data_IF_586468267458
#
_entry.id   IF_586468267458
#
_cell.length_a   1.000
_cell.length_b   1.000
_cell.length_c   1.000
_cell.angle_alpha   90.00
_cell.angle_beta   90.00
_cell.angle_gamma   90.00
#
_symmetry.space_group_name_H-M   'P 1'
#
loop_
_entity.id
_entity.type
_entity.pdbx_description
1 polymer ?
#
# COMPACT_ATOMS: atom_id res chain seq x y z
N UNK A 1 43.32 -33.63 50.66
CA UNK A 1 42.56 -33.80 49.55
C UNK A 1 42.84 -32.31 49.16
N UNK A 2 42.90 -31.21 50.07
CA UNK A 2 43.22 -29.70 49.67
C UNK A 2 44.88 -29.57 48.89
N UNK A 3 45.20 -30.14 49.94
CA UNK A 3 46.74 -29.91 49.58
C UNK A 3 47.46 -30.39 48.05
N UNK A 4 46.84 -31.49 47.58
CA UNK A 4 46.99 -32.18 46.54
C UNK A 4 46.39 -30.80 44.93
N UNK A 5 45.14 -30.61 45.33
CA UNK A 5 44.95 -29.67 44.62
C UNK A 5 45.30 -27.91 44.40
N UNK A 6 45.92 -27.44 45.62
CA UNK A 6 46.50 -26.26 45.61
C UNK A 6 48.25 -26.46 44.85
N UNK A 7 48.93 -27.50 44.97
CA UNK A 7 49.55 -28.16 44.33
C UNK A 7 49.85 -28.23 42.89
N UNK A 8 48.46 -28.59 42.02
CA UNK A 8 47.96 -28.88 41.09
C UNK A 8 47.67 -27.02 40.05
N UNK A 9 47.40 -26.51 41.02
CA UNK A 9 47.10 -24.87 40.21
C UNK A 9 48.85 -24.30 40.64
N UNK A 10 49.04 -24.41 41.51
CA UNK A 10 50.53 -23.64 41.40
C UNK A 10 51.65 -23.97 40.39
N UNK A 11 51.52 -25.12 39.66
CA UNK A 11 51.97 -25.96 38.43
C UNK A 11 51.90 -24.88 37.25
N UNK A 12 49.94 -25.34 37.24
CA UNK A 12 49.34 -24.35 36.19
C UNK A 12 49.84 -23.24 36.25
N UNK A 13 49.47 -22.20 37.14
CA UNK A 13 49.64 -20.86 37.16
C UNK A 13 51.41 -20.35 36.87
N UNK A 14 52.19 -21.25 37.22
CA UNK A 14 53.39 -20.71 36.91
C UNK A 14 53.68 -21.54 35.32
N UNK A 15 53.71 -22.49 34.48
CA UNK A 15 53.10 -22.42 33.03
C UNK A 15 52.55 -21.39 32.16
N UNK A 16 51.45 -21.39 33.02
CA UNK A 16 50.98 -20.04 32.07
C UNK A 16 51.54 -18.78 32.52
N UNK A 17 52.30 -18.28 33.44
CA UNK A 17 52.95 -17.05 33.37
C UNK A 17 54.28 -17.30 32.43
N UNK A 18 54.45 -18.67 31.96
CA UNK A 18 55.37 -18.87 31.43
C UNK A 18 55.36 -19.15 29.71
N UNK A 19 54.02 -19.03 29.45
CA UNK A 19 53.77 -19.96 28.21
C UNK A 19 54.04 -18.43 27.21
N UNK A 20 54.46 -19.09 25.63
CA UNK A 20 54.37 -20.30 25.30
C UNK A 20 55.46 -20.77 25.12
N UNK A 21 56.72 -20.59 26.05
CA UNK A 21 57.80 -21.16 25.83
C UNK A 21 58.29 -22.36 26.50
N UNK A 22 57.38 -22.82 27.37
CA UNK A 22 57.12 -24.16 28.45
C UNK A 22 58.50 -24.37 29.24
N UNK A 23 58.54 -25.24 30.40
CA UNK A 23 59.37 -25.14 31.41
C UNK A 23 59.54 -26.73 31.45
N UNK A 24 61.02 -26.91 31.59
CA UNK A 24 61.32 -28.45 32.08
C UNK A 24 60.90 -28.92 33.59
N UNK A 25 60.70 -29.98 33.79
CA UNK A 25 60.74 -30.51 34.89
C UNK A 25 61.79 -29.69 36.22
N UNK A 26 62.91 -29.68 35.74
CA UNK A 26 64.11 -29.45 36.51
C UNK A 26 63.92 -27.83 36.94
N UNK A 27 63.08 -27.40 36.31
CA UNK A 27 62.88 -25.35 36.11
C UNK A 27 61.60 -25.42 36.92
N UNK A 28 60.45 -26.04 36.51
CA UNK A 28 59.37 -26.64 37.70
C UNK A 28 59.68 -26.53 38.71
N UNK A 29 60.56 -27.58 39.14
CA UNK A 29 60.97 -28.39 40.81
C UNK A 29 62.04 -26.55 41.45
N UNK A 30 62.51 -26.16 40.48
CA UNK A 30 63.48 -24.81 41.27
C UNK A 30 62.38 -23.67 41.39
N UNK A 31 61.95 -23.32 40.51
CA UNK A 31 60.79 -22.51 40.54
C UNK A 31 59.74 -22.61 42.22
N UNK A 32 59.47 -23.66 42.03
CA UNK A 32 58.21 -24.14 43.29
C UNK A 32 58.59 -25.08 44.53
N UNK A 33 60.26 -24.84 44.59
CA UNK A 33 60.59 -25.26 45.60
C UNK A 33 60.74 -27.01 45.92
N UNK A 34 59.88 -27.58 44.78
CA UNK A 34 59.41 -28.83 45.14
C UNK A 34 60.83 -29.78 44.80
N UNK A 35 60.43 -31.04 45.26
CA UNK A 35 60.84 -32.23 44.44
C UNK A 35 60.98 -32.43 43.21
N UNK A 36 61.75 -32.83 42.47
CA UNK A 36 62.15 -33.52 41.47
C UNK A 36 60.94 -34.64 40.58
N UNK A 37 60.89 -35.21 41.62
CA UNK A 37 60.11 -36.91 41.75
C UNK A 37 58.48 -36.59 41.53
N UNK A 38 58.18 -35.26 42.38
CA UNK A 38 57.09 -35.22 42.94
C UNK A 38 56.72 -34.03 42.14
N UNK A 39 56.98 -33.23 41.11
CA UNK A 39 56.79 -32.52 40.03
C UNK A 39 56.65 -33.81 38.63
N UNK A 40 57.33 -34.77 38.14
CA UNK A 40 57.36 -35.39 37.47
C UNK A 40 55.76 -36.01 37.64
N UNK A 41 55.38 -36.82 38.62
CA UNK A 41 54.16 -37.23 39.08
C UNK A 41 52.93 -36.57 38.74
N UNK A 42 53.06 -35.13 39.04
CA UNK A 42 51.70 -34.38 39.08
C UNK A 42 52.06 -33.82 37.40
N UNK A 43 52.87 -33.57 36.84
CA UNK A 43 52.86 -33.20 34.99
C UNK A 43 52.59 -34.55 34.35
N UNK A 44 52.34 -35.80 34.83
CA UNK A 44 52.21 -37.01 34.27
C UNK A 44 50.56 -36.97 34.49
N UNK A 45 50.21 -36.61 35.62
CA UNK A 45 48.54 -36.65 36.13
C UNK A 45 48.04 -35.54 35.02
N UNK A 46 48.97 -34.58 35.44
CA UNK A 46 48.00 -33.12 34.69
C UNK A 46 48.12 -33.52 33.20
N UNK A 47 49.18 -34.14 32.35
CA UNK A 47 49.51 -34.08 30.92
C UNK A 47 47.85 -35.61 30.91
N UNK A 48 47.78 -36.73 31.42
CA UNK A 48 47.04 -37.09 31.59
C UNK A 48 45.32 -37.07 31.34
N UNK A 49 44.96 -36.19 32.61
CA UNK A 49 43.91 -34.58 32.03
C UNK A 49 43.46 -34.19 30.86
N UNK A 50 45.12 -33.54 30.54
CA UNK A 50 45.15 -32.88 29.21
C UNK A 50 45.13 -31.08 29.70
N UNK A 51 45.00 -30.86 30.62
CA UNK A 51 45.45 -29.46 31.11
C UNK A 51 46.81 -28.80 30.58
N UNK A 52 48.03 -30.18 30.76
CA UNK A 52 49.30 -29.70 30.38
C UNK A 52 49.97 -30.84 29.06
N UNK A 53 50.56 -29.87 28.35
CA UNK A 53 51.06 -30.85 26.60
C UNK A 53 52.84 -30.78 27.09
N UNK A 54 53.19 -31.78 26.62
CA UNK A 54 54.64 -32.14 26.77
C UNK A 54 54.90 -32.17 25.46
N UNK A 55 56.08 -31.58 24.97
CA UNK A 55 57.09 -31.65 23.83
C UNK A 55 58.49 -31.91 24.00
N UNK A 56 59.64 -32.22 23.05
CA UNK A 56 60.45 -32.86 23.57
C UNK A 56 60.96 -31.72 22.61
N UNK A 57 62.19 -31.04 23.12
CA UNK A 57 63.26 -29.98 23.02
C UNK A 57 64.61 -30.65 22.71
N UNK A 58 65.27 -31.19 22.27
CA UNK A 58 66.49 -31.81 22.22
C UNK A 58 66.50 -33.31 23.13
N UNK A 59 66.96 -33.10 24.23
CA UNK A 59 67.16 -34.39 25.09
C UNK A 59 66.03 -33.75 26.26
N UNK A 60 65.94 -32.41 26.61
CA UNK A 60 64.67 -31.95 27.32
C UNK A 60 63.38 -32.22 26.73
N UNK A 61 62.51 -32.62 28.02
CA UNK A 61 60.66 -32.46 27.68
C UNK A 61 60.79 -31.09 28.27
N UNK A 62 59.81 -30.41 27.87
CA UNK A 62 58.80 -29.52 27.87
C UNK A 62 57.76 -29.50 27.96
N UNK A 63 57.48 -28.71 29.21
CA UNK A 63 55.75 -28.90 29.52
C UNK A 63 54.80 -27.27 29.10
N UNK A 64 54.00 -27.33 28.50
CA UNK A 64 53.23 -25.87 28.28
C UNK A 64 51.64 -25.81 28.82
N UNK A 65 51.06 -25.82 29.56
CA UNK A 65 49.43 -25.18 29.60
C UNK A 65 48.80 -25.36 27.92
N UNK A 66 47.98 -26.64 28.85
CA UNK A 66 46.86 -26.56 27.64
C UNK A 66 45.93 -25.35 27.26
N UNK A 67 46.03 -24.54 26.63
CA UNK A 67 44.80 -23.76 25.89
C UNK A 67 43.31 -24.38 25.66
N UNK A 68 43.03 -25.25 26.60
CA UNK A 68 41.35 -26.03 26.18
C UNK A 68 40.57 -25.25 27.54
N UNK A 69 39.41 -24.23 26.85
CA UNK A 69 38.19 -24.05 27.57
C UNK A 69 37.68 -25.42 28.02
N UNK A 70 37.64 -25.07 29.25
CA UNK A 70 37.07 -26.58 29.80
C UNK A 70 35.67 -26.94 29.07
N UNK A 71 35.57 -28.02 28.80
CA UNK A 71 34.06 -28.55 27.78
C UNK A 71 32.86 -28.09 28.86
N UNK A 72 32.90 -27.95 30.14
CA UNK A 72 32.28 -27.09 30.56
C UNK A 72 31.54 -25.86 30.20
N UNK A 73 32.43 -24.65 29.98
CA UNK A 73 32.49 -23.75 29.74
C UNK A 73 32.22 -23.48 28.28
N UNK A 74 32.46 -24.25 27.59
CA UNK A 74 31.77 -24.34 26.35
C UNK A 74 30.20 -24.71 26.39
N UNK A 75 30.10 -25.61 27.16
CA UNK A 75 28.56 -26.61 26.72
C UNK A 75 27.70 -25.14 27.57
N UNK A 76 28.44 -24.36 28.34
CA UNK A 76 27.35 -23.32 29.05
C UNK A 76 27.58 -21.94 27.94
N UNK A 77 27.94 -21.80 27.21
CA UNK A 77 28.18 -20.76 25.75
C UNK A 77 27.63 -20.92 25.02
N UNK A 78 26.88 -22.54 25.18
CA UNK A 78 25.79 -22.72 23.86
C UNK A 78 24.62 -22.13 23.73
N UNK A 79 24.01 -21.36 22.66
CA UNK A 79 23.13 -20.70 22.73
C UNK A 79 21.70 -21.83 22.96
N UNK A 80 21.66 -22.91 22.65
CA UNK A 80 20.94 -23.91 22.63
C UNK A 80 20.60 -24.37 24.37
N UNK A 81 19.17 -24.22 24.66
CA UNK A 81 19.27 -25.35 26.22
C UNK A 81 19.47 -26.57 25.67
N UNK A 82 20.27 -26.92 26.45
CA UNK A 82 20.79 -28.57 26.29
C UNK A 82 20.89 -29.37 27.56
N UNK A 83 19.94 -30.34 27.75
CA UNK A 83 20.00 -31.40 29.06
C UNK A 83 20.23 -32.59 28.50
N UNK A 84 21.21 -33.35 29.12
CA UNK A 84 21.76 -34.27 28.86
C UNK A 84 21.02 -35.47 29.95
N UNK A 85 20.43 -36.57 29.75
CA UNK A 85 19.72 -37.72 30.48
C UNK A 85 20.60 -38.91 30.83
N UNK A 86 20.08 -39.68 31.66
CA UNK A 86 20.78 -41.15 32.01
C UNK A 86 19.46 -42.00 31.16
N UNK A 87 20.28 -43.12 31.13
CA UNK A 87 18.81 -44.49 30.54
C UNK A 87 17.46 -44.13 31.48
N UNK A 88 17.40 -44.03 32.65
CA UNK A 88 16.17 -43.61 33.46
C UNK A 88 15.66 -42.43 33.14
N UNK A 89 16.14 -41.56 32.55
CA UNK A 89 15.93 -39.80 32.74
C UNK A 89 16.11 -38.91 33.54
N UNK A 90 16.92 -39.69 34.59
CA UNK A 90 17.50 -38.12 35.52
C UNK A 90 18.34 -37.45 34.55
N UNK A 91 18.33 -35.99 35.14
CA UNK A 91 19.24 -35.27 34.73
C UNK A 91 20.71 -35.28 34.86
N UNK A 92 21.70 -35.95 34.44
CA UNK A 92 23.08 -35.53 34.19
C UNK A 92 24.02 -34.53 34.64
N UNK A 93 23.49 -33.56 33.17
CA UNK A 93 23.91 -32.06 32.77
C UNK A 93 22.52 -31.20 32.51
N UNK A 94 23.29 -30.22 32.53
CA UNK A 94 21.98 -29.04 31.52
C UNK A 94 22.61 -27.71 31.66
N UNK A 95 23.04 -26.80 30.37
CA UNK A 95 23.80 -25.61 30.40
C UNK A 95 23.24 -24.62 30.90
N UNK A 96 23.88 -23.53 30.62
CA UNK A 96 22.78 -22.09 31.42
C UNK A 96 21.81 -21.67 30.84
N UNK A 97 21.90 -21.94 29.79
CA UNK A 97 20.85 -21.86 28.78
C UNK A 97 19.53 -22.61 29.22
N UNK A 98 19.34 -23.45 29.06
CA UNK A 98 18.22 -24.34 29.53
C UNK A 98 17.78 -24.24 31.12
N UNK A 99 18.69 -23.56 32.09
CA UNK A 99 17.90 -22.95 33.26
C UNK A 99 17.27 -21.70 33.09
N UNK A 100 17.63 -20.84 31.54
CA UNK A 100 17.36 -19.42 31.22
C UNK A 100 16.60 -19.47 30.64
N UNK A 101 15.88 -20.59 29.66
CA UNK A 101 14.93 -20.41 28.54
C UNK A 101 13.83 -21.31 29.40
N UNK A 102 14.21 -22.14 29.88
CA UNK A 102 12.64 -22.74 30.84
C UNK A 102 12.29 -22.34 32.20
N UNK A 103 13.08 -21.07 32.64
CA UNK A 103 12.83 -20.38 33.68
C UNK A 103 12.92 -21.24 35.07
N UNK A 104 13.87 -21.72 35.03
CA UNK A 104 13.95 -22.42 36.29
C UNK A 104 14.94 -21.89 36.76
N UNK A 105 13.67 -21.28 38.38
CA UNK A 105 14.23 -20.43 39.18
C UNK A 105 14.52 -20.85 40.74
N UNK A 106 15.92 -20.85 41.12
CA UNK A 106 15.87 -21.34 42.58
C UNK A 106 17.62 -22.07 42.40
N UNK A 107 17.59 -22.41 43.94
CA UNK A 107 19.20 -23.56 44.17
C UNK A 107 18.75 -25.07 43.92
N UNK A 108 17.66 -25.12 43.72
CA UNK A 108 17.53 -26.47 43.21
C UNK A 108 18.29 -27.27 42.48
N UNK A 109 19.21 -27.86 42.88
CA UNK A 109 19.83 -29.18 41.83
C UNK A 109 19.00 -29.86 41.42
N UNK A 110 19.06 -29.72 40.22
CA UNK A 110 17.99 -30.70 39.19
C UNK A 110 18.96 -31.29 38.73
N UNK A 111 20.65 -31.70 38.68
CA UNK A 111 21.21 -33.00 38.67
C UNK A 111 21.03 -33.94 39.61
N UNK A 112 20.26 -35.25 39.06
CA UNK A 112 19.35 -36.37 39.40
C UNK A 112 18.86 -36.25 39.67
N UNK A 113 17.76 -35.23 39.40
CA UNK A 113 15.98 -35.45 39.32
C UNK A 113 15.63 -35.90 37.79
N UNK A 114 14.21 -36.57 37.91
CA UNK A 114 13.44 -37.17 37.00
C UNK A 114 13.27 -36.00 36.61
N UNK A 115 13.33 -36.40 35.05
CA UNK A 115 13.16 -34.77 33.96
C UNK A 115 11.56 -34.46 34.21
N UNK A 116 10.96 -35.41 34.39
CA UNK A 116 9.65 -34.88 34.44
C UNK A 116 9.09 -34.68 36.01
N UNK A 117 9.44 -35.03 36.41
CA UNK A 117 9.36 -34.23 38.02
C UNK A 117 9.61 -32.66 38.13
N UNK A 118 10.08 -32.20 37.02
CA UNK A 118 10.33 -30.73 37.16
C UNK A 118 9.12 -30.18 36.66
N UNK A 119 8.39 -30.91 36.43
CA UNK A 119 6.77 -30.03 35.81
C UNK A 119 6.84 -28.83 34.84
N UNK A 120 7.94 -29.23 34.36
CA UNK A 120 8.38 -28.72 33.15
C UNK A 120 7.61 -28.66 31.78
N UNK A 121 6.55 -27.59 31.53
CA UNK A 121 4.95 -27.64 30.38
C UNK A 121 5.86 -28.61 29.21
N UNK A 122 6.68 -27.97 28.31
CA UNK A 122 7.43 -28.33 27.60
C UNK A 122 7.84 -30.08 27.37
N UNK A 123 7.98 -30.82 28.58
CA UNK A 123 8.60 -32.31 28.28
C UNK A 123 6.96 -32.55 28.61
N UNK A 124 5.63 -32.26 29.25
CA UNK A 124 5.08 -32.85 29.41
C UNK A 124 4.39 -33.33 28.46
N UNK A 125 4.19 -32.81 27.30
CA UNK A 125 3.50 -32.74 25.40
C UNK A 125 4.04 -34.58 25.60
N UNK A 126 2.55 -35.28 25.12
CA UNK A 126 2.55 -36.96 24.76
C UNK A 126 3.64 -36.86 24.11
N UNK A 127 3.77 -35.90 22.35
CA UNK A 127 4.98 -36.09 21.40
C UNK A 127 5.71 -35.98 22.04
N UNK A 128 6.39 -35.34 22.62
CA UNK A 128 7.81 -35.25 23.27
C UNK A 128 8.22 -36.79 24.40
N UNK A 129 7.16 -36.95 24.55
CA UNK A 129 7.51 -38.56 25.65
C UNK A 129 7.67 -39.49 24.57
N UNK A 130 6.40 -39.73 23.57
CA UNK A 130 6.70 -40.58 22.53
C UNK A 130 8.23 -40.65 21.82
N UNK A 131 9.13 -39.06 21.73
CA UNK A 131 10.31 -39.51 21.10
C UNK A 131 11.25 -39.73 21.93
N UNK A 132 11.27 -39.43 23.36
CA UNK A 132 12.31 -40.20 23.94
C UNK A 132 11.99 -41.44 24.33
N UNK A 133 10.84 -41.99 24.58
CA UNK A 133 10.71 -43.39 24.26
C UNK A 133 11.63 -44.14 22.42
N UNK A 134 10.94 -43.54 21.70
CA UNK A 134 11.71 -43.69 20.65
C UNK A 134 13.28 -43.91 20.63
N UNK A 135 13.98 -42.85 21.02
CA UNK A 135 15.74 -42.72 21.19
C UNK A 135 16.00 -44.02 21.41
N UNK A 136 15.69 -45.22 22.02
CA UNK A 136 16.27 -46.52 22.42
C UNK A 136 16.73 -46.91 20.81
N UNK A 137 16.69 -46.53 20.06
CA UNK A 137 16.97 -46.87 18.63
C UNK A 137 17.73 -45.79 18.18
N UNK A 138 19.04 -46.29 17.26
CA UNK A 138 19.80 -45.76 16.71
C UNK A 138 19.30 -44.33 15.97
N UNK A 139 19.33 -43.30 16.11
CA UNK A 139 19.51 -42.15 15.14
C UNK A 139 19.08 -40.55 16.37
N UNK A 140 19.15 -39.67 15.38
CA UNK A 140 18.85 -38.36 15.74
C UNK A 140 17.00 -37.98 15.01
N UNK A 141 16.53 -37.41 16.32
CA UNK A 141 15.30 -37.17 15.95
C UNK A 141 15.22 -35.55 15.87
N UNK A 142 14.55 -35.39 15.23
CA UNK A 142 14.37 -33.84 15.02
C UNK A 142 12.72 -33.47 14.81
N UNK A 143 11.97 -33.02 15.74
CA UNK A 143 10.76 -32.23 16.26
C UNK A 143 10.19 -30.69 16.02
N UNK A 144 9.68 -30.43 15.49
CA UNK A 144 8.73 -29.11 15.43
C UNK A 144 8.04 -28.98 16.58
N UNK A 145 7.94 -28.16 17.53
CA UNK A 145 6.95 -27.99 18.57
C UNK A 145 6.50 -26.54 18.58
N UNK A 146 5.48 -26.00 18.78
CA UNK A 146 4.76 -25.24 19.26
C UNK A 146 4.44 -25.22 20.62
N UNK A 147 5.41 -24.76 21.94
CA UNK A 147 4.66 -24.38 23.39
C UNK A 147 4.35 -22.91 23.42
N UNK A 148 3.29 -23.30 24.20
CA UNK A 148 2.11 -21.74 24.45
C UNK A 148 2.92 -21.98 26.05
N UNK A 149 3.20 -20.96 26.63
CA UNK A 149 3.06 -20.36 27.97
C UNK A 149 3.01 -19.32 28.61
N UNK A 150 1.44 -18.41 29.06
CA UNK A 150 0.90 -17.90 29.44
C UNK A 150 0.16 -16.98 28.60
N UNK A 151 1.19 -15.98 28.22
CA UNK A 151 0.40 -14.86 27.23
C UNK A 151 1.49 -14.84 25.72
N UNK A 152 2.92 -15.71 25.82
CA UNK A 152 3.90 -15.92 25.00
C UNK A 152 3.70 -17.01 24.32
N UNK A 153 3.45 -17.19 23.21
CA UNK A 153 3.65 -18.63 22.46
C UNK A 153 5.02 -18.28 21.69
N UNK A 154 5.81 -19.32 22.23
CA UNK A 154 7.14 -19.61 21.78
C UNK A 154 6.57 -20.76 21.08
N UNK A 155 7.96 -20.87 20.38
CA UNK A 155 7.88 -22.37 19.49
C UNK A 155 9.17 -22.73 19.80
N UNK A 156 9.42 -24.23 19.63
CA UNK A 156 10.96 -24.26 19.99
C UNK A 156 11.02 -25.29 18.93
N UNK A 157 12.24 -25.55 18.56
CA UNK A 157 13.08 -26.71 17.40
C UNK A 157 13.44 -27.82 18.51
N UNK A 158 13.31 -28.82 18.63
CA UNK A 158 13.56 -29.83 19.59
C UNK A 158 14.42 -31.15 18.68
N UNK A 159 15.96 -31.06 18.91
CA UNK A 159 16.33 -32.30 18.63
C UNK A 159 17.09 -33.39 19.70
N UNK A 160 16.66 -34.20 19.58
CA UNK A 160 16.77 -35.80 20.64
C UNK A 160 18.02 -36.55 19.84
N UNK A 161 19.21 -36.49 20.78
CA UNK A 161 20.53 -37.33 20.03
C UNK A 161 20.68 -38.71 21.27
N UNK A 162 21.10 -39.85 20.85
CA UNK A 162 21.49 -40.93 21.89
C UNK A 162 22.70 -40.26 22.39
N UNK A 163 23.17 -39.93 23.47
CA UNK A 163 24.57 -40.03 24.32
C UNK A 163 25.12 -40.98 25.33
N UNK A 164 26.31 -41.60 25.31
CA UNK A 164 27.10 -42.06 26.41
C UNK A 164 27.18 -41.70 27.52
N UNK A 165 27.13 -41.80 28.81
CA UNK A 165 27.80 -41.29 29.90
C UNK A 165 29.25 -41.54 29.78
N UNK A 166 29.82 -40.72 31.13
CA UNK A 166 30.61 -41.20 31.37
C UNK A 166 31.43 -42.60 32.05
N UNK A 167 30.48 -43.58 32.23
CA UNK A 167 30.43 -44.72 32.87
C UNK A 167 30.02 -46.18 31.89
N UNK A 168 30.48 -44.90 30.48
CA UNK A 168 29.61 -46.24 28.98
C UNK A 168 28.49 -46.31 28.95
N UNK A 169 26.72 -45.81 29.76
CA UNK A 169 26.05 -46.05 29.94
C UNK A 169 25.27 -45.15 29.22
N UNK A 170 24.48 -46.00 28.65
CA UNK A 170 23.32 -44.99 27.25
C UNK A 170 22.47 -43.58 28.16
N UNK A 171 22.60 -42.97 27.43
CA UNK A 171 21.69 -41.97 27.83
C UNK A 171 20.66 -40.75 27.04
N UNK A 172 20.39 -39.69 26.80
CA UNK A 172 19.53 -38.91 25.79
C UNK A 172 20.30 -37.57 25.91
N UNK A 173 20.44 -37.01 25.00
CA UNK A 173 20.94 -35.39 24.74
C UNK A 173 19.55 -34.89 24.18
N UNK A 174 18.61 -33.87 25.21
CA UNK A 174 17.73 -33.05 24.24
C UNK A 174 18.42 -31.60 24.03
N UNK A 175 18.02 -30.89 22.73
CA UNK A 175 18.31 -29.96 22.75
C UNK A 175 17.38 -28.82 21.92
N UNK A 176 17.36 -28.03 22.80
CA UNK A 176 16.32 -27.01 22.35
C UNK A 176 16.70 -25.34 21.97
N UNK A 177 16.06 -25.20 20.70
CA UNK A 177 15.81 -23.65 20.19
C UNK A 177 14.94 -23.31 20.00
N UNK A 178 14.99 -22.28 20.63
CA UNK A 178 13.83 -21.09 20.38
C UNK A 178 13.78 -20.54 18.84
N UNK A 179 13.05 -21.21 17.89
CA UNK A 179 12.72 -20.34 17.03
C UNK A 179 11.71 -19.25 16.39
N UNK A 180 11.31 -19.18 17.46
CA UNK A 180 10.23 -18.35 17.64
C UNK A 180 9.90 -16.88 16.60
N UNK A 181 11.11 -15.96 16.77
CA UNK A 181 11.71 -14.89 15.96
C UNK A 181 12.07 -15.60 14.92
N UNK A 182 12.34 -16.59 13.99
CA UNK A 182 12.78 -16.96 13.14
C UNK A 182 11.18 -17.79 12.27
N UNK A 183 10.10 -17.71 13.02
CA UNK A 183 8.93 -18.33 12.60
C UNK A 183 7.89 -17.16 12.47
N UNK A 184 8.12 -16.57 13.34
CA UNK A 184 7.12 -15.07 12.95
C UNK A 184 7.74 -14.25 11.87
N UNK A 185 8.92 -14.61 11.57
CA UNK A 185 9.41 -13.57 10.25
C UNK A 185 9.16 -14.53 8.96
N UNK A 186 9.32 -15.41 8.86
CA UNK A 186 9.21 -16.63 7.65
C UNK A 186 7.41 -16.43 7.96
N UNK A 187 6.41 -16.19 8.93
CA UNK A 187 4.81 -16.09 8.45
C UNK A 187 4.42 -14.46 8.58
N UNK A 188 5.30 -13.86 8.47
CA UNK A 188 5.09 -12.29 8.47
C UNK A 188 5.41 -12.02 6.93
N UNK A 189 6.71 -13.01 6.45
CA UNK A 189 6.66 -12.74 4.79
C UNK A 189 6.21 -13.11 3.78
N UNK A 190 5.52 -14.21 4.43
CA UNK A 190 4.05 -15.21 3.41
C UNK A 190 3.07 -14.29 3.63
N UNK A 191 2.48 -13.51 4.84
CA UNK A 191 1.32 -12.46 4.73
C UNK A 191 1.61 -11.24 3.85
N UNK A 192 2.61 -11.21 3.58
CA UNK A 192 3.09 -10.06 3.00
C UNK A 192 3.56 -9.82 2.05
N UNK A 193 3.84 -11.71 1.26
CA UNK A 193 3.74 -12.12 0.07
C UNK A 193 2.09 -11.96 -0.10
N UNK A 194 1.68 -12.56 0.24
CA UNK A 194 0.29 -13.14 -0.27
C UNK A 194 -0.83 -11.81 -0.33
N UNK A 195 -0.34 -11.14 0.79
CA UNK A 195 -1.28 -9.44 0.35
C UNK A 195 -0.79 -8.51 -0.65
N UNK A 196 0.66 -8.48 -1.19
CA UNK A 196 0.74 -7.98 -2.26
C UNK A 196 0.01 -8.61 -3.42
N UNK A 197 0.51 -9.68 -3.95
CA UNK A 197 -0.09 -10.58 -4.60
C UNK A 197 -1.56 -10.72 -4.76
N UNK A 198 -2.56 -10.61 -3.48
CA UNK A 198 -4.24 -10.50 -3.18
C UNK A 198 -3.99 -8.49 -4.21
N UNK A 199 -3.54 -8.01 -4.08
CA UNK A 199 -3.58 -6.51 -4.22
C UNK A 199 -3.56 -6.22 -5.63
N UNK A 200 -2.38 -7.21 -5.75
CA UNK A 200 -1.89 -6.97 -6.74
C UNK A 200 -2.90 -7.83 -8.18
N UNK A 201 -3.61 -8.48 -7.69
CA UNK A 201 -4.56 -9.12 -8.63
C UNK A 201 -6.11 -8.73 -8.58
N UNK A 202 -6.39 -7.71 -7.61
CA UNK A 202 -7.92 -7.28 -7.12
C UNK A 202 -7.99 -5.53 -7.68
N UNK A 203 -6.53 -5.29 -7.74
CA UNK A 203 -6.81 -4.02 -7.99
C UNK A 203 -7.37 -3.51 -9.48
N UNK A 204 -8.53 -2.12 -9.77
CA UNK A 204 -9.26 -2.34 -10.87
C UNK A 204 -8.47 -1.59 -11.90
N UNK A 205 -6.91 -1.17 -11.87
CA UNK A 205 -6.19 -0.76 -12.32
C UNK A 205 -5.45 -1.72 -13.08
N UNK A 206 -5.29 -1.98 -14.35
CA UNK A 206 -4.27 -2.73 -15.25
C UNK A 206 -2.88 -2.58 -14.50
N UNK A 207 -2.30 -3.10 -14.33
CA UNK A 207 -0.80 -3.28 -13.96
C UNK A 207 0.19 -4.32 -14.91
N UNK A 208 1.24 -4.14 -15.81
CA UNK A 208 2.02 -4.64 -16.29
C UNK A 208 3.66 -4.39 -15.86
N UNK A 209 4.14 -5.44 -15.78
CA UNK A 209 5.62 -5.23 -15.41
C UNK A 209 6.30 -5.51 -16.55
N UNK A 210 7.63 -5.13 -17.01
CA UNK A 210 8.31 -4.84 -18.41
C UNK A 210 9.80 -4.63 -18.16
N UNK A 211 10.21 -5.17 -18.65
CA UNK A 211 11.88 -4.91 -18.66
C UNK A 211 12.34 -4.16 -19.66
N UNK A 212 13.47 -3.29 -19.96
CA UNK A 212 13.98 -2.01 -20.52
C UNK A 212 14.07 -2.41 -22.29
N UNK A 213 13.79 -3.68 -22.15
CA UNK A 213 13.60 -4.01 -23.70
C UNK A 213 12.58 -3.86 -24.19
N UNK A 214 11.52 -3.85 -23.11
CA UNK A 214 9.82 -4.21 -23.05
C UNK A 214 9.44 -5.36 -23.21
N UNK A 215 10.13 -6.48 -23.12
CA UNK A 215 9.62 -7.66 -22.75
C UNK A 215 8.59 -7.70 -21.40
N UNK A 216 7.44 -8.18 -21.73
CA UNK A 216 6.42 -8.34 -20.93
C UNK A 216 6.89 -9.70 -19.47
N UNK A 217 7.24 -8.92 -18.34
CA UNK A 217 7.37 -10.19 -17.27
C UNK A 217 6.05 -10.66 -16.21
N UNK A 218 5.21 -9.59 -16.40
CA UNK A 218 3.83 -10.04 -15.08
C UNK A 218 2.76 -8.95 -15.61
N UNK A 219 1.33 -9.41 -15.67
CA UNK A 219 0.19 -8.31 -15.41
C UNK A 219 -1.06 -8.96 -14.94
N UNK A 220 -1.20 -8.08 -14.12
CA UNK A 220 -2.47 -8.12 -13.49
C UNK A 220 -4.15 -8.82 -14.47
N UNK A 221 -4.88 -9.56 -13.52
CA UNK A 221 -6.06 -9.56 -14.18
C UNK A 221 -6.69 -8.12 -14.90
N UNK A 222 -6.83 -7.22 -13.96
CA UNK A 222 -7.44 -6.27 -14.30
C UNK A 222 -6.80 -5.47 -16.29
N UNK A 223 -5.52 -5.63 -16.25
CA UNK A 223 -4.40 -5.44 -17.84
C UNK A 223 -5.42 -6.33 -18.38
N UNK A 224 -5.37 -7.36 -18.12
CA UNK A 224 -6.00 -8.84 -19.49
C UNK A 224 -7.56 -8.28 -19.89
N UNK A 225 -8.62 -8.03 -18.35
CA UNK A 225 -9.77 -7.20 -19.29
C UNK A 225 -9.67 -6.02 -19.71
N UNK A 226 -9.26 -4.68 -19.78
CA UNK A 226 -8.62 -3.53 -19.85
C UNK A 226 -8.29 -3.51 -21.62
N UNK A 227 -7.58 -4.34 -21.40
CA UNK A 227 -7.07 -4.94 -22.76
C UNK A 227 -7.89 -5.85 -24.00
N UNK A 228 -8.71 -6.39 -23.17
CA UNK A 228 -9.65 -7.17 -23.67
C UNK A 228 -8.75 -8.41 -23.95
N UNK A 229 -7.96 -8.78 -23.58
CA UNK A 229 -7.25 -10.39 -23.43
C UNK A 229 -7.83 -11.21 -22.75
N UNK A 230 -7.61 -12.44 -23.04
CA UNK A 230 -8.43 -14.15 -22.43
C UNK A 230 -7.32 -13.86 -21.31
N UNK A 231 -6.11 -14.12 -22.01
CA UNK A 231 -5.19 -14.71 -21.01
C UNK A 231 -3.57 -14.40 -21.21
N UNK A 232 -2.88 -14.51 -20.31
CA UNK A 232 -1.71 -14.02 -19.80
C UNK A 232 -0.64 -14.06 -21.15
N UNK A 233 -0.84 -15.13 -21.77
CA UNK A 233 0.07 -15.93 -22.72
C UNK A 233 0.08 -14.81 -24.13
N UNK A 234 -1.31 -14.41 -24.18
CA UNK A 234 -1.62 -13.46 -25.34
C UNK A 234 -1.23 -12.06 -25.00
N UNK A 235 -0.83 -11.32 -24.13
CA UNK A 235 0.18 -10.36 -23.72
C UNK A 235 1.65 -10.56 -23.75
N UNK A 236 1.69 -12.11 -23.39
CA UNK A 236 3.56 -12.37 -23.24
C UNK A 236 4.10 -12.41 -24.92
N UNK A 237 3.24 -12.78 -26.10
CA UNK A 237 3.69 -13.34 -26.82
C UNK A 237 4.29 -11.68 -27.88
N UNK A 238 3.66 -10.12 -27.53
CA UNK A 238 4.10 -9.02 -27.41
C UNK A 238 4.96 -8.47 -27.00
N UNK A 239 5.73 -7.24 -27.75
CA UNK A 239 6.68 -6.80 -26.63
C UNK A 239 5.53 -5.29 -26.32
N UNK A 240 5.97 -4.70 -25.26
CA UNK A 240 4.81 -3.38 -24.65
C UNK A 240 5.34 -2.48 -25.49
N UNK A 241 6.01 -2.23 -26.52
CA UNK A 241 6.59 -1.25 -27.20
C UNK A 241 6.02 -1.49 -28.54
N UNK A 242 5.48 -2.40 -29.09
CA UNK A 242 4.46 -2.95 -30.49
C UNK A 242 3.21 -2.69 -29.98
N UNK A 243 2.49 -1.88 -28.91
CA UNK A 243 1.41 -1.70 -28.78
C UNK A 243 1.65 0.02 -29.31
N UNK A 244 0.86 0.33 -30.59
CA UNK A 244 1.04 1.25 -30.89
C UNK A 244 0.70 2.92 -29.73
N UNK A 245 -0.18 2.49 -29.08
CA UNK A 245 -0.79 3.42 -28.17
C UNK A 245 0.95 4.15 -27.27
N UNK A 246 1.84 3.15 -27.51
CA UNK A 246 3.07 3.64 -26.33
C UNK A 246 4.57 3.90 -27.43
N UNK A 247 4.05 4.08 -28.34
CA UNK A 247 5.09 4.34 -29.32
C UNK A 247 5.33 5.47 -29.39
N UNK A 248 7.07 6.08 -28.51
CA UNK A 248 7.67 7.32 -28.59
C UNK A 248 7.87 7.62 -27.17
N UNK A 249 6.63 8.22 -26.26
CA UNK A 249 6.32 8.49 -25.09
C UNK A 249 7.33 8.03 -24.12
N UNK A 250 6.89 6.62 -24.40
CA UNK A 250 7.20 5.76 -23.72
C UNK A 250 8.85 5.42 -23.18
N UNK A 251 9.59 5.16 -24.61
CA UNK A 251 10.96 5.39 -24.41
C UNK A 251 11.52 6.05 -23.95
N UNK A 252 11.18 7.52 -24.21
CA UNK A 252 11.96 8.83 -23.48
C UNK A 252 12.04 8.78 -22.02
N UNK A 253 10.66 8.69 -21.73
CA UNK A 253 10.53 8.09 -19.86
C UNK A 253 11.27 6.85 -19.76
N UNK A 254 11.67 5.88 -20.24
CA UNK A 254 12.56 4.85 -19.73
C UNK A 254 13.87 4.95 -19.48
N UNK A 255 14.42 5.58 -20.86
CA UNK A 255 15.37 6.14 -20.64
C UNK A 255 16.46 7.39 -19.72
N UNK A 256 14.99 8.43 -18.87
CA UNK A 256 15.22 9.06 -18.01
C UNK A 256 15.02 8.76 -16.56
N UNK A 257 14.42 7.00 -16.47
CA UNK A 257 14.28 6.58 -15.29
C UNK A 257 13.46 7.35 -14.30
N UNK A 258 12.56 8.16 -14.70
CA UNK A 258 11.67 8.94 -13.65
C UNK A 258 10.38 8.39 -14.19
N UNK A 259 9.88 8.74 -12.96
CA UNK A 259 8.03 8.37 -12.98
C UNK A 259 7.09 9.26 -13.56
N UNK A 260 6.14 8.82 -14.81
CA UNK A 260 5.59 9.87 -15.85
C UNK A 260 4.26 9.69 -15.75
N UNK A 261 3.40 10.21 -15.46
CA UNK A 261 2.07 10.27 -15.51
C UNK A 261 1.67 10.49 -17.28
N UNK A 262 0.46 9.92 -17.84
CA UNK A 262 -0.06 10.58 -19.37
C UNK A 262 -1.32 10.22 -19.62
N UNK A 263 -1.80 10.79 -20.40
CA UNK A 263 -3.01 10.20 -20.98
C UNK A 263 -2.57 9.62 -22.07
N UNK A 264 -3.22 8.01 -22.33
CA UNK A 264 -3.27 7.65 -23.72
C UNK A 264 -4.25 7.40 -24.06
N UNK A 265 -4.77 7.51 -25.79
CA UNK A 265 -5.74 7.34 -26.69
C UNK A 265 -5.44 5.79 -27.36
N UNK A 266 -6.09 4.73 -26.69
CA UNK A 266 -5.74 3.44 -27.93
C UNK A 266 -6.85 2.87 -29.09
N UNK A 267 -6.82 3.18 -29.73
CA UNK A 267 -7.58 2.74 -30.79
C UNK A 267 -7.77 1.13 -31.21
N UNK A 268 -8.60 0.04 -30.66
CA UNK A 268 -8.28 -0.77 -30.15
C UNK A 268 -8.59 -1.80 -31.55
N UNK A 269 -9.60 -1.11 -32.87
CA UNK A 269 -9.69 -1.73 -33.97
C UNK A 269 -8.66 -1.37 -34.62
N UNK A 270 -7.66 -0.30 -34.45
CA UNK A 270 -5.88 -0.54 -35.14
C UNK A 270 -5.35 -1.23 -34.62
N UNK A 271 -5.19 -1.65 -33.49
CA UNK A 271 -4.45 -2.72 -32.82
C UNK A 271 -4.55 -3.96 -33.43
N UNK A 272 -5.92 -4.21 -33.62
CA UNK A 272 -6.45 -5.34 -34.00
C UNK A 272 -6.15 -5.44 -35.45
N UNK A 273 -5.97 -4.42 -36.25
CA UNK A 273 -6.00 -4.46 -37.53
C UNK A 273 -4.59 -4.78 -38.25
N UNK A 274 -3.24 -4.30 -37.71
CA UNK A 274 -1.90 -4.19 -37.15
C UNK A 274 -1.51 -5.76 -36.73
N UNK A 275 -2.46 -6.56 -36.41
CA UNK A 275 -2.25 -7.74 -35.60
C UNK A 275 -1.19 -7.79 -34.87
N UNK A 276 -1.04 -6.56 -33.81
CA UNK A 276 0.14 -6.60 -32.99
C UNK A 276 -0.15 -7.75 -31.51
N UNK A 277 -1.59 -7.65 -31.25
CA UNK A 277 -1.73 -8.43 -30.30
C UNK A 277 -3.01 -8.74 -30.23
N UNK A 278 -3.86 -9.65 -30.08
CA UNK A 278 -5.27 -10.12 -30.35
C UNK A 278 -5.83 -9.78 -29.34
N UNK A 279 -6.48 -8.39 -29.38
CA UNK A 279 -7.28 -7.93 -28.82
C UNK A 279 -8.44 -7.79 -29.05
N UNK A 280 -9.71 -8.45 -28.21
CA UNK A 280 -10.86 -8.55 -28.29
C UNK A 280 -11.90 -7.39 -27.74
N UNK A 281 -11.55 -6.19 -27.39
CA UNK A 281 -12.27 -4.80 -27.19
C UNK A 281 -12.49 -4.06 -28.66
N UNK A 282 -13.08 -3.18 -28.80
CA UNK A 282 -13.76 -2.47 -29.87
C UNK A 282 -13.36 -0.95 -29.42
N UNK A 283 -13.27 -0.29 -30.79
CA UNK A 283 -13.23 1.09 -30.21
C UNK A 283 -12.05 2.01 -29.79
N UNK A 284 -12.34 3.19 -29.53
CA UNK A 284 -11.32 4.32 -28.97
C UNK A 284 -11.61 3.41 -27.10
N UNK A 285 -10.78 3.89 -26.63
CA UNK A 285 -10.48 3.80 -24.98
C UNK A 285 -9.42 5.14 -24.33
N UNK A 286 -9.54 5.80 -23.65
CA UNK A 286 -8.91 6.79 -22.71
C UNK A 286 -8.28 6.02 -21.63
N UNK A 287 -6.89 5.84 -21.87
CA UNK A 287 -6.55 5.51 -20.20
C UNK A 287 -5.24 6.93 -19.73
N UNK A 288 -5.51 6.52 -18.45
CA UNK A 288 -4.47 7.36 -17.37
C UNK A 288 -3.36 6.29 -17.14
N UNK A 289 -2.28 6.88 -17.42
CA UNK A 289 -1.12 5.85 -17.31
C UNK A 289 0.06 6.37 -16.48
N UNK A 290 0.19 6.34 -15.35
CA UNK A 290 1.60 6.01 -14.75
C UNK A 290 2.92 5.05 -14.95
N UNK A 291 3.57 5.63 -15.44
CA UNK A 291 5.28 5.04 -15.73
C UNK A 291 5.67 5.04 -14.70
N UNK A 292 6.49 3.72 -13.77
CA UNK A 292 7.44 3.48 -12.90
C UNK A 292 8.39 3.09 -13.08
N UNK A 293 9.90 3.02 -12.51
CA UNK A 293 11.06 2.23 -12.50
C UNK A 293 10.77 1.82 -10.98
N UNK A 294 10.78 0.47 -11.33
CA UNK A 294 11.05 -0.70 -9.95
C UNK A 294 12.18 -0.89 -9.60
N UNK A 295 13.25 -1.39 -10.29
CA UNK A 295 14.32 -2.12 -9.62
C UNK A 295 15.25 -1.12 -10.49
N UNK A 296 16.72 -1.02 -10.12
CA UNK A 296 17.86 -0.71 -10.01
C UNK A 296 18.48 -1.39 -9.50
N UNK A 297 19.60 -1.72 -10.59
CA UNK A 297 21.15 -2.48 -9.93
C UNK A 297 21.82 -1.83 -10.14
N UNK A 298 22.18 -2.35 -8.61
CA UNK A 298 23.61 -1.36 -8.21
C UNK A 298 23.90 -0.26 -8.79
N UNK A 299 22.86 0.83 -8.26
CA UNK A 299 22.88 2.11 -8.95
C UNK A 299 23.09 2.97 -10.41
N UNK A 300 23.18 1.78 -11.14
CA UNK A 300 22.73 2.03 -12.96
C UNK A 300 21.11 2.26 -13.23
N UNK A 301 21.05 2.20 -14.04
CA UNK A 301 19.91 2.55 -14.97
C UNK A 301 19.18 1.15 -14.50
N UNK A 302 17.16 1.94 -14.21
CA UNK A 302 16.66 1.17 -14.06
C UNK A 302 16.28 -0.33 -14.90
N UNK A 303 16.18 -1.49 -14.45
CA UNK A 303 16.09 -2.57 -15.33
C UNK A 303 14.92 -3.00 -15.51
N UNK A 304 13.87 -2.24 -14.94
CA UNK A 304 11.74 -2.75 -14.58
C UNK A 304 11.07 -1.96 -14.13
N UNK A 305 10.60 -1.70 -15.53
CA UNK A 305 9.52 -0.74 -15.08
C UNK A 305 7.92 -1.32 -14.62
N UNK A 306 7.36 -0.67 -13.84
CA UNK A 306 5.89 -0.57 -14.05
C UNK A 306 4.96 0.25 -14.72
N UNK A 307 4.04 -0.51 -15.82
CA UNK A 307 2.88 0.32 -16.11
C UNK A 307 1.30 0.42 -14.89
N UNK A 308 1.34 1.40 -14.72
CA UNK A 308 -0.40 1.47 -14.16
C UNK A 308 -1.22 2.30 -15.02
N UNK A 309 -2.44 1.47 -15.07
CA UNK A 309 -3.17 2.15 -16.09
C UNK A 309 -4.79 1.89 -16.16
N UNK A 310 -5.72 3.00 -15.94
CA UNK A 310 -6.88 3.01 -15.69
C UNK A 310 -7.57 3.61 -16.91
N UNK A 311 -8.19 2.88 -17.05
CA UNK A 311 -9.94 2.89 -18.15
C UNK A 311 -10.70 4.61 -17.68
N UNK A 312 -10.57 5.47 -18.30
CA UNK A 312 -11.27 6.85 -18.43
C UNK A 312 -11.88 7.10 -19.32
N UNK A 313 -12.55 6.01 -19.88
CA UNK A 313 -13.35 6.47 -20.98
C UNK A 313 -14.38 6.59 -20.87
N UNK A 314 -15.24 6.11 -20.05
CA UNK A 314 -16.44 7.00 -19.43
C UNK A 314 -16.89 8.44 -18.95
N UNK A 315 -15.37 8.49 -18.30
CA UNK A 315 -15.78 9.94 -17.32
C UNK A 315 -15.04 10.86 -18.78
N UNK A 316 -14.04 10.79 -19.88
CA UNK A 316 -14.04 11.28 -20.70
C UNK A 316 -15.20 11.89 -21.70
N UNK A 317 -15.79 10.91 -21.81
CA UNK A 317 -16.79 10.92 -22.81
C UNK A 317 -18.17 11.63 -22.38
N UNK A 318 -18.25 11.33 -21.12
CA UNK A 318 -19.34 12.38 -20.16
C UNK A 318 -18.78 13.96 -19.85
N UNK A 319 -17.71 13.88 -19.63
CA UNK A 319 -17.18 15.70 -19.65
C UNK A 319 -17.03 16.01 -21.60
N UNK A 320 -17.04 15.01 -22.22
CA UNK A 320 -16.88 15.95 -23.16
C UNK A 320 -18.78 16.19 -23.74
N UNK A 321 -19.08 15.35 -23.54
CA UNK A 321 -20.90 15.62 -23.78
C UNK A 321 -21.25 16.31 -22.89
N UNK A 322 -20.75 16.49 -21.69
CA UNK A 322 -21.33 18.28 -20.77
C UNK A 322 -21.27 19.56 -21.56
N UNK A 323 -19.49 19.48 -21.91
CA UNK A 323 -18.54 20.57 -22.39
C UNK A 323 -19.77 20.58 -24.03
N UNK A 324 -20.04 19.27 -24.72
CA UNK A 324 -20.97 20.22 -26.00
C UNK A 324 -22.20 20.08 -25.23
N UNK A 325 -23.16 20.28 -24.40
CA UNK A 325 -24.36 20.24 -24.29
C UNK A 325 -23.77 21.89 -23.80
N UNK A 326 -22.97 22.30 -22.74
CA UNK A 326 -22.94 23.66 -22.50
C UNK A 326 -22.62 24.73 -24.01
N UNK A 327 -21.67 24.12 -24.40
CA UNK A 327 -21.48 24.87 -25.57
C UNK A 327 -22.42 25.14 -26.42
N UNK A 328 -23.43 24.01 -26.76
CA UNK A 328 -24.56 24.18 -27.59
C UNK A 328 -25.62 24.70 -26.40
N UNK A 329 -25.99 25.09 -25.69
CA UNK A 329 -26.57 25.71 -24.92
C UNK A 329 -26.01 26.94 -24.70
N UNK A 330 -24.91 27.75 -24.64
CA UNK A 330 -24.61 29.32 -25.04
C UNK A 330 -24.56 29.94 -26.08
N UNK A 331 -23.86 28.93 -27.35
CA UNK A 331 -24.46 29.10 -28.52
C UNK A 331 -26.51 29.56 -28.85
N UNK A 332 -26.97 28.66 -28.16
CA UNK A 332 -28.11 29.00 -28.32
C UNK A 332 -28.60 30.38 -27.36
N UNK A 333 -28.41 30.47 -26.82
CA UNK A 333 -28.68 31.50 -25.63
C UNK A 333 -28.11 33.09 -25.65
N UNK A 334 -26.95 32.68 -26.60
CA UNK A 334 -26.47 33.57 -27.55
C UNK A 334 -26.66 34.32 -28.53
N UNK A 335 -26.44 33.75 -29.61
CA UNK A 335 -26.83 34.08 -30.88
C UNK A 335 -28.65 33.98 -30.77
N UNK A 336 -29.75 34.11 -29.40
CA UNK A 336 -31.28 34.59 -30.20
C UNK A 336 -31.37 36.02 -30.32
N UNK A 337 -32.15 36.31 -31.35
CA UNK A 337 -31.86 37.38 -31.04
C UNK A 337 -33.60 38.08 -30.24
N UNK A 338 -33.93 37.47 -29.57
CA UNK A 338 -34.67 37.82 -28.26
C UNK A 338 -33.83 37.78 -27.15
N UNK A 339 -34.16 39.05 -26.16
CA UNK A 339 -33.49 38.99 -24.84
C UNK A 339 -33.48 37.85 -23.78
N UNK A 340 -32.76 37.14 -23.01
CA UNK A 340 -33.19 36.34 -22.74
C UNK A 340 -32.28 36.56 -20.96
N UNK A 341 -33.17 36.37 -20.17
CA UNK A 341 -32.64 36.79 -18.50
C UNK A 341 -32.92 35.65 -17.55
N UNK A 342 -31.91 35.37 -16.81
CA UNK A 342 -32.30 34.86 -15.94
C UNK A 342 -32.31 34.74 -14.13
N UNK A 343 -32.92 34.53 -13.94
CA UNK A 343 -33.29 35.34 -12.50
C UNK A 343 -33.21 34.22 -11.05
N UNK A 344 -32.63 34.32 -10.44
CA UNK A 344 -32.27 33.96 -9.21
C UNK A 344 -33.73 34.38 -7.93
N UNK A 345 -34.51 33.57 -7.46
CA UNK A 345 -35.79 34.45 -6.33
C UNK A 345 -34.79 34.55 -5.37
N UNK A 346 -34.71 35.49 -4.38
CA UNK A 346 -34.31 35.36 -2.82
C UNK A 346 -35.58 35.72 -2.06
N UNK A 347 -35.50 35.63 -0.84
CA UNK A 347 -36.24 35.73 0.11
C UNK A 347 -37.82 35.54 -0.04
N UNK A 348 -38.05 34.34 -0.36
CA UNK A 348 -38.99 34.24 -1.63
C UNK A 348 -39.83 34.28 -2.10
N UNK A 349 -38.86 34.74 -3.07
CA UNK A 349 -39.32 35.47 -4.08
C UNK A 349 -40.25 37.19 -4.25
N UNK A 350 -39.62 37.93 -2.76
CA UNK A 350 -39.81 38.70 -2.66
C UNK A 350 -38.81 40.07 -3.40
N UNK A 351 -37.65 38.82 -3.65
CA UNK A 351 -36.52 39.87 -4.79
C UNK A 351 -35.97 39.05 -5.72
N UNK A 352 -35.31 39.54 -6.53
CA UNK A 352 -34.67 38.55 -8.08
C UNK A 352 -33.46 38.77 -8.12
N UNK A 353 -32.19 38.36 -8.55
CA UNK A 353 -31.31 38.48 -8.91
C UNK A 353 -30.38 38.24 -10.41
N UNK A 354 -30.29 38.81 -11.00
CA UNK A 354 -29.81 38.81 -12.53
C UNK A 354 -28.54 37.49 -12.01
N UNK A 355 -29.22 36.26 -12.72
CA UNK A 355 -28.12 35.41 -12.66
C UNK A 355 -27.21 35.04 -14.10
N UNK A 356 -27.90 35.23 -15.11
CA UNK A 356 -27.21 36.01 -16.30
C UNK A 356 -28.30 36.17 -17.20
N UNK A 357 -27.77 37.02 -18.42
CA UNK A 357 -28.09 37.27 -19.46
C UNK A 357 -27.11 37.20 -20.83
N UNK A 358 -27.91 37.10 -22.20
CA UNK A 358 -27.51 36.92 -23.01
C UNK A 358 -27.36 38.27 -23.77
N UNK A 359 -26.67 38.14 -24.72
CA UNK A 359 -26.03 39.62 -25.62
C UNK A 359 -27.31 40.29 -26.55
N UNK A 360 -28.64 39.65 -26.72
CA UNK A 360 -29.52 40.42 -27.34
C UNK A 360 -29.84 41.35 -25.87
N UNK A 361 -30.24 40.75 -24.82
CA UNK A 361 -30.73 41.41 -23.38
C UNK A 361 -29.94 42.71 -22.91
N UNK A 362 -28.47 42.53 -23.33
CA UNK A 362 -27.65 43.94 -22.93
C UNK A 362 -27.92 45.34 -24.42
N UNK A 363 -28.44 44.62 -25.59
CA UNK A 363 -28.41 45.63 -27.02
C UNK A 363 -29.97 46.26 -26.66
N UNK A 364 -30.88 45.42 -25.82
CA UNK A 364 -32.25 45.82 -25.94
C UNK A 364 -32.63 46.63 -24.63
N UNK A 365 -31.60 46.51 -23.77
CA UNK A 365 -31.74 47.39 -21.99
C UNK A 365 -30.24 48.57 -22.33
N UNK A 366 -29.47 48.31 -23.34
CA UNK A 366 -28.36 49.46 -23.13
C UNK A 366 -27.86 48.96 -22.25
N UNK A 367 -27.37 47.56 -21.54
CA UNK A 367 -26.80 47.89 -20.45
C UNK A 367 -25.79 46.40 -20.94
N UNK A 368 -24.43 46.29 -20.16
CA UNK A 368 -23.66 45.61 -20.08
C UNK A 368 -23.51 44.40 -19.21
N UNK A 369 -23.65 43.12 -19.42
CA UNK A 369 -23.58 41.69 -18.22
C UNK A 369 -23.74 42.19 -17.49
N UNK A 370 -22.30 42.99 -16.97
CA UNK A 370 -21.15 42.77 -15.53
C UNK A 370 -21.98 43.94 -14.90
N UNK A 371 -22.65 44.77 -15.36
CA UNK A 371 -23.72 45.99 -14.81
C UNK A 371 -25.35 45.05 -14.19
N UNK A 372 -25.31 44.12 -14.51
CA UNK A 372 -26.69 43.28 -14.52
C UNK A 372 -26.15 42.51 -13.46
N UNK A 373 -25.78 40.92 -13.95
CA UNK A 373 -25.23 39.65 -13.19
C UNK A 373 -24.59 40.41 -11.65
N UNK A 374 -25.84 39.78 -10.59
CA UNK A 374 -25.53 39.74 -9.32
C UNK A 374 -26.19 41.05 -8.34
N UNK A 375 -26.53 41.87 -9.49
CA UNK A 375 -27.53 42.48 -8.63
C UNK A 375 -29.03 42.39 -8.65
N UNK A 376 -30.10 42.56 -7.98
CA UNK A 376 -31.07 43.12 -7.41
C UNK A 376 -31.96 43.54 -8.40
N UNK A 377 -32.70 42.87 -9.42
CA UNK A 377 -34.13 43.43 -10.06
C UNK A 377 -34.36 44.49 -9.95
N UNK A 378 -34.78 45.46 -8.93
CA UNK A 378 -35.72 46.24 -8.30
C UNK A 378 -34.74 47.34 -7.99
N UNK A 379 -33.15 46.85 -8.06
CA UNK A 379 -32.35 47.98 -7.52
C UNK A 379 -31.91 48.24 -8.89
N UNK A 380 -31.94 47.62 -9.66
CA UNK A 380 -31.46 48.18 -10.93
C UNK A 380 -32.59 48.75 -11.79
N UNK A 381 -33.65 48.31 -11.85
CA UNK A 381 -34.92 49.45 -12.10
C UNK A 381 -35.78 49.76 -11.24
N UNK A 382 -35.63 50.62 -10.30
CA UNK A 382 -36.46 51.09 -9.62
C UNK A 382 -37.62 51.48 -9.99
N UNK A 383 -37.77 52.21 -10.98
CA UNK A 383 -39.22 52.73 -11.72
C UNK A 383 -39.47 51.92 -12.60
N UNK A 384 -39.15 50.36 -12.41
CA UNK A 384 -40.34 49.20 -12.90
C UNK A 384 -41.95 49.31 -11.97
N UNK A 385 -42.55 50.08 -12.85
CA UNK A 385 -43.84 50.80 -12.05
C UNK A 385 -45.09 49.64 -11.73
N UNK A 386 -44.39 48.66 -12.32
CA UNK A 386 -45.82 48.02 -12.48
C UNK A 386 -46.15 46.94 -11.36
N UNK A 387 -46.86 46.65 -10.32
CA UNK A 387 -47.13 45.54 -9.78
C UNK A 387 -47.12 44.46 -10.10
N UNK A 388 -47.63 44.47 -11.47
CA UNK A 388 -48.23 43.38 -12.77
C UNK A 388 -46.71 42.36 -12.65
N UNK A 389 -45.70 43.41 -13.06
CA UNK A 389 -44.48 42.09 -13.36
C UNK A 389 -44.20 41.42 -11.93
N UNK A 390 -43.72 42.21 -10.90
CA UNK A 390 -43.64 41.88 -9.41
C UNK A 390 -44.50 40.48 -9.61
N UNK A 391 -46.09 40.69 -9.92
CA UNK A 391 -47.26 39.60 -9.12
C UNK A 391 -46.77 38.71 -10.45
N UNK A 392 -46.48 39.08 -11.63
CA UNK A 392 -45.68 37.60 -12.44
C UNK A 392 -45.32 36.79 -12.18
N UNK A 393 -44.40 37.59 -11.58
CA UNK A 393 -42.92 37.07 -11.25
C UNK A 393 -42.88 35.91 -10.26
N UNK A 394 -43.70 36.63 -8.95
CA UNK A 394 -44.28 35.79 -7.71
C UNK A 394 -44.91 34.65 -8.48
N UNK A 395 -46.53 34.81 -9.38
CA UNK A 395 -47.33 34.26 -9.62
C UNK A 395 -46.49 32.60 -10.28
N UNK A 396 -45.50 33.21 -11.14
CA UNK A 396 -44.72 32.02 -11.76
C UNK A 396 -43.86 31.09 -11.15
N UNK A 397 -43.43 31.66 -10.28
CA UNK A 397 -42.61 30.81 -8.75
C UNK A 397 -43.28 29.89 -7.96
N UNK A 398 -44.69 30.73 -7.83
CA UNK A 398 -45.35 29.80 -7.49
C UNK A 398 -46.43 28.48 -8.25
N UNK A 399 -46.65 28.83 -8.98
CA UNK A 399 -47.49 28.27 -10.09
C UNK A 399 -47.28 27.32 -11.15
N UNK A 400 -45.71 28.02 -11.19
CA UNK A 400 -44.99 27.07 -11.93
C UNK A 400 -45.68 27.24 -13.77
N UNK A 401 -46.89 28.61 -13.58
CA UNK A 401 -47.22 28.11 -14.90
C UNK A 401 -46.82 29.62 -15.79
N UNK A 402 -46.59 29.44 -16.59
CA UNK A 402 -45.20 30.45 -17.80
C UNK A 402 -46.77 31.47 -17.65
N UNK A 403 -46.02 32.98 -17.76
CA UNK A 403 -47.01 34.11 -17.93
C UNK A 403 -45.86 34.92 -19.14
N UNK A 404 -47.15 35.56 -20.35
CA UNK A 404 -46.95 36.38 -20.70
C UNK A 404 -47.25 37.92 -20.06
N UNK A 405 -46.33 38.80 -19.99
CA UNK A 405 -46.80 40.18 -19.72
C UNK A 405 -47.14 41.37 -21.07
N UNK A 406 -47.96 42.32 -20.84
CA UNK A 406 -47.97 43.29 -21.85
C UNK A 406 -46.70 43.96 -21.68
N UNK A 407 -46.62 44.74 -23.46
CA UNK A 407 -45.35 45.69 -23.93
C UNK A 407 -45.16 46.48 -22.96
N UNK A 408 -44.08 46.58 -22.16
CA UNK A 408 -43.96 47.59 -21.10
C UNK A 408 -42.17 48.28 -21.51
N UNK A 409 -42.21 49.52 -20.89
CA UNK A 409 -40.96 50.24 -21.20
C UNK A 409 -39.99 50.08 -19.82
N UNK A 410 -38.93 49.68 -19.70
CA UNK A 410 -37.91 49.80 -18.59
C UNK A 410 -37.62 51.50 -17.88
N UNK A 411 -37.28 51.97 -18.85
CA UNK A 411 -37.01 53.72 -19.01
C UNK A 411 -38.14 54.35 -19.27
N UNK A 412 -38.90 55.07 -19.06
CA UNK A 412 -39.13 56.36 -19.46
C UNK A 412 -38.67 57.19 -20.30
N UNK A 413 -39.12 57.14 -22.13
CA UNK A 413 -38.23 58.05 -22.59
C UNK A 413 -38.58 57.80 -23.96
N UNK A 414 -38.41 58.74 -25.48
CA UNK A 414 -38.91 58.20 -26.41
C UNK A 414 -37.57 57.01 -27.17
N UNK A 415 -37.00 56.72 -26.66
CA UNK A 415 -36.04 55.88 -27.40
C UNK A 415 -35.88 54.43 -26.49
N UNK A 416 -36.83 54.25 -25.25
CA UNK A 416 -36.76 53.19 -25.10
C UNK A 416 -37.64 52.22 -25.58
N UNK A 417 -37.13 50.98 -25.82
CA UNK A 417 -37.94 49.78 -26.66
C UNK A 417 -38.91 49.46 -25.61
N UNK A 418 -40.37 49.06 -26.49
CA UNK A 418 -41.68 48.70 -26.00
C UNK A 418 -41.22 47.10 -25.94
N UNK A 419 -41.12 46.12 -24.68
CA UNK A 419 -40.81 45.08 -24.66
C UNK A 419 -41.80 44.13 -23.93
N UNK A 420 -41.95 43.33 -24.74
CA UNK A 420 -42.94 42.00 -24.29
C UNK A 420 -42.04 40.76 -23.63
N UNK A 421 -42.62 40.27 -21.99
CA UNK A 421 -42.08 39.57 -21.65
C UNK A 421 -43.47 37.86 -21.64
N UNK A 422 -42.16 37.14 -21.87
CA UNK A 422 -42.57 35.52 -21.36
C UNK A 422 -41.82 35.05 -20.58
N UNK A 423 -42.49 34.94 -19.27
CA UNK A 423 -41.98 34.81 -17.97
C UNK A 423 -41.86 32.95 -17.77
N UNK A 424 -41.42 32.18 -17.07
CA UNK A 424 -41.50 30.83 -16.69
C UNK A 424 -40.43 30.55 -16.05
N UNK A 425 -40.93 29.25 -15.01
CA UNK A 425 -40.20 28.98 -14.30
C UNK A 425 -39.17 27.32 -14.77
N UNK A 426 -37.06 27.86 -14.58
CA UNK A 426 -36.75 26.79 -14.84
C UNK A 426 -36.97 25.39 -13.92
N UNK A 427 -36.31 24.04 -14.54
CA UNK A 427 -36.49 22.79 -13.65
C UNK A 427 -35.28 23.17 -12.15
N UNK A 428 -34.38 23.82 -12.47
CA UNK A 428 -33.53 24.49 -11.39
C UNK A 428 -34.09 25.36 -10.19
N UNK A 429 -35.32 25.56 -10.49
CA UNK A 429 -36.03 26.35 -9.67
C UNK A 429 -35.96 28.08 -10.03
N UNK A 430 -35.03 28.65 -11.03
CA UNK A 430 -34.63 30.26 -11.35
C UNK A 430 -35.80 29.95 -12.08
N UNK A 431 -36.05 31.35 -12.73
CA UNK A 431 -36.96 32.10 -13.68
C UNK A 431 -36.40 32.46 -14.72
N UNK A 432 -36.61 32.41 -15.62
CA UNK A 432 -36.32 32.83 -17.08
C UNK A 432 -37.55 33.72 -17.66
N UNK A 433 -36.83 34.51 -18.44
CA UNK A 433 -37.69 35.53 -18.87
C UNK A 433 -37.39 36.06 -20.90
N UNK A 434 -38.02 35.67 -21.81
CA UNK A 434 -37.69 36.15 -22.99
C UNK A 434 -38.17 37.48 -22.87
N UNK A 435 -37.51 38.30 -23.28
CA UNK A 435 -37.85 39.62 -24.16
C UNK A 435 -37.86 39.84 -25.52
N UNK A 436 -38.76 40.43 -25.62
CA UNK A 436 -39.37 40.18 -27.21
C UNK A 436 -39.13 42.02 -27.68
N UNK A 437 -38.43 42.33 -28.45
CA UNK A 437 -38.67 44.21 -29.01
C UNK A 437 -40.08 43.71 -29.42
N UNK A 438 -40.77 44.64 -29.34
CA UNK A 438 -42.07 45.05 -30.27
C UNK A 438 -42.26 46.55 -30.47
N UNK A 439 -41.15 47.49 -30.24
CA UNK A 439 -41.40 48.78 -31.06
C UNK A 439 -42.07 49.17 -32.14
N UNK A 440 -41.78 48.44 -33.01
CA UNK A 440 -41.97 49.01 -34.35
C UNK A 440 -43.12 48.69 -34.51
N UNK A 441 -43.65 47.44 -33.83
CA UNK A 441 -45.03 47.09 -34.27
C UNK A 441 -45.84 47.66 -33.12
N UNK A 442 -45.58 48.34 -32.44
CA UNK A 442 -46.23 49.22 -31.29
C UNK A 442 -46.37 51.16 -31.89
N UNK A 443 -45.38 51.11 -33.02
CA UNK A 443 -45.28 52.51 -33.30
C UNK A 443 -46.32 52.45 -34.66
N UNK A 444 -46.88 51.41 -35.37
CA UNK A 444 -47.02 50.87 -36.72
C UNK A 444 -49.00 51.04 -36.06
N UNK A 445 -49.06 50.73 -34.84
CA UNK A 445 -50.47 50.76 -34.31
C UNK A 445 -50.94 52.34 -33.64
N UNK A 446 -49.98 52.70 -33.83
CA UNK A 446 -49.89 54.53 -32.94
C UNK A 446 -50.19 55.18 -34.20
N UNK A 447 -49.94 55.06 -35.61
CA UNK A 447 -49.92 55.65 -36.87
C UNK A 447 -51.44 55.40 -37.10
N UNK A 448 -51.95 54.23 -36.93
CA UNK A 448 -53.15 53.94 -37.45
C UNK A 448 -54.20 54.44 -36.50
N UNK A 449 -55.39 54.76 -36.94
CA UNK A 449 -56.64 55.23 -36.26
C UNK A 449 -57.46 54.00 -35.79
N UNK A 450 -57.81 54.06 -34.54
CA UNK A 450 -58.04 52.78 -33.72
C UNK A 450 -59.70 52.15 -34.70
N UNK A 451 -59.77 51.01 -35.78
CA UNK A 451 -60.39 50.40 -36.18
C UNK A 451 -59.72 48.99 -35.80
N UNK A 452 -60.30 48.32 -35.04
CA UNK A 452 -60.24 46.83 -35.10
C UNK A 452 -59.14 46.27 -34.21
N UNK A 453 -59.21 46.56 -32.81
CA UNK A 453 -58.35 45.96 -32.37
C UNK A 453 -58.08 44.73 -31.41
N UNK A 454 -59.60 43.73 -31.91
CA UNK A 454 -60.27 42.67 -31.20
C UNK A 454 -59.52 41.27 -31.80
N UNK A 455 -59.24 41.31 -33.05
CA UNK A 455 -59.38 40.56 -34.16
C UNK A 455 -57.32 39.82 -33.72
N UNK A 456 -56.24 40.91 -33.17
CA UNK A 456 -55.09 40.52 -33.37
C UNK A 456 -55.14 39.58 -31.97
N UNK A 457 -55.31 40.27 -30.62
CA UNK A 457 -55.71 39.37 -28.88
C UNK A 457 -55.68 38.30 -29.36
N UNK A 458 -56.35 38.11 -30.31
CA UNK A 458 -56.84 36.18 -30.85
C UNK A 458 -56.21 35.35 -31.62
N UNK A 459 -55.47 35.94 -32.45
CA UNK A 459 -54.56 34.96 -33.29
C UNK A 459 -53.10 34.92 -33.10
N UNK A 460 -52.69 35.75 -32.08
CA UNK A 460 -51.38 35.97 -31.57
C UNK A 460 -51.30 34.88 -30.38
N UNK A 461 -52.07 35.04 -29.65
CA UNK A 461 -52.15 33.53 -28.68
C UNK A 461 -52.77 32.32 -28.71
N UNK A 462 -53.26 31.84 -30.45
CA UNK A 462 -53.01 30.89 -30.88
C UNK A 462 -51.92 30.16 -31.94
N UNK A 463 -51.43 30.83 -32.22
CA UNK A 463 -50.53 30.34 -33.01
C UNK A 463 -48.85 29.84 -31.93
N UNK A 464 -49.07 30.15 -30.56
CA UNK A 464 -47.93 29.23 -29.74
C UNK A 464 -48.95 27.91 -28.44
N UNK A 465 -49.98 27.90 -29.20
CA UNK A 465 -50.87 26.56 -28.48
C UNK A 465 -50.62 25.52 -29.24
N UNK A 466 -50.53 25.54 -30.60
CA UNK A 466 -50.19 24.48 -31.73
C UNK A 466 -49.10 24.13 -32.24
N UNK A 467 -47.90 24.17 -31.18
CA UNK A 467 -46.66 23.87 -32.00
C UNK A 467 -45.97 23.50 -30.60
#
# INVERSE_FOLDING_TARGET
>A
MTDYLDKFSRIIDLLEERSPQGLSISAIARELGMNRASISKYLDVLQSSGDVSMRRFGRSKLYTPTQRVPLSELFDRLSNAIVILDADLHILMVNTSFIRTLGIHGERNIIGAPLFDLNLRIFQDPAIRRNIERIRQPGTYLTEMQHIEDSTNHIYLIEFAPTVSHVGKPGIMISLRDITAWKNAETALKNSEKKIRTIFRTVPSGIILFTADGTILNANRASLQLLGLKTFKELMSGNIFDISCYKGTVLQLIQQGMVAETELVCDFDRIRREQQIPVNRMGIAYFDVVFTPIAQDGGGAPSEFAILFKDITTERLACKELVFKETRYRSFFENTCNGVLIYEPIDNGDEYIFKDVNHATEKILQMEKQDLVGRKLFEVFPDLPDPDVRDALIRVLKTEKPEFLLPLQYRKGIDSPWVWHYIFKLPSGEIASFMIDVSDAVREDAETPPQTCDVHRKQSARAFHDS
#
